data_IF_924342536833
#
_entry.id   IF_924342536833
#
_cell.length_a   1.000
_cell.length_b   1.000
_cell.length_c   1.000
_cell.angle_alpha   90.00
_cell.angle_beta   90.00
_cell.angle_gamma   90.00
#
_symmetry.space_group_name_H-M   'P 1'
#
loop_
_entity.id
_entity.type
_entity.pdbx_description
1 polymer ?
#
# COMPACT_ATOMS: atom_id res chain seq x y z
N UNK A 1 -3.32 -2.89 16.31
CA UNK A 1 -1.82 -2.68 16.05
C UNK A 1 -1.69 -3.02 15.09
N UNK A 2 -0.57 -2.55 14.47
CA UNK A 2 0.66 -3.57 13.36
C UNK A 2 1.37 -4.38 13.69
N UNK A 3 1.17 -5.14 12.49
CA UNK A 3 2.92 -6.64 12.92
C UNK A 3 3.35 -6.36 12.13
N UNK A 4 4.57 -7.33 11.85
CA UNK A 4 5.16 -7.78 10.36
C UNK A 4 4.62 -8.29 9.21
N UNK A 5 4.47 -7.69 8.12
CA UNK A 5 3.68 -8.43 7.29
C UNK A 5 5.24 -9.33 6.62
N UNK A 6 5.12 -10.37 5.59
CA UNK A 6 5.23 -11.33 5.21
C UNK A 6 4.97 -11.25 3.60
N UNK A 7 5.71 -11.80 2.63
CA UNK A 7 5.64 -12.01 1.03
C UNK A 7 4.11 -13.21 0.90
N UNK A 8 4.34 -14.17 2.27
CA UNK A 8 3.25 -15.70 2.31
C UNK A 8 2.29 -15.00 3.39
N UNK A 9 1.99 -13.58 3.45
CA UNK A 9 0.90 -13.45 3.86
C UNK A 9 0.11 -13.29 3.06
N UNK A 10 -1.45 -13.85 3.36
CA UNK A 10 -2.20 -13.92 2.76
C UNK A 10 -3.19 -12.50 1.98
N UNK A 11 -3.21 -11.03 2.79
CA UNK A 11 -3.31 -10.18 2.82
C UNK A 11 -3.47 -9.86 1.61
N UNK A 12 -2.70 -9.75 0.43
CA UNK A 12 -2.77 -9.54 -1.21
C UNK A 12 -3.47 -10.16 -1.89
N UNK A 13 -3.29 -11.27 -1.39
CA UNK A 13 -4.33 -12.43 -2.43
C UNK A 13 -5.48 -12.37 -1.55
N UNK A 14 -6.30 -11.39 -0.92
CA UNK A 14 -7.32 -10.85 -0.03
C UNK A 14 -8.53 -10.17 -1.43
N UNK A 15 -9.54 -10.71 -1.74
CA UNK A 15 -10.57 -10.14 -2.46
C UNK A 15 -10.91 -8.68 -1.81
N UNK A 16 -10.65 -8.03 -0.86
CA UNK A 16 -10.76 -6.80 -0.25
C UNK A 16 -9.54 -6.04 -0.74
N UNK A 17 -8.28 -6.52 -1.20
CA UNK A 17 -7.34 -6.04 -1.41
C UNK A 17 -7.28 -5.97 -3.30
N UNK A 18 -7.19 -6.93 -3.66
CA UNK A 18 -7.76 -7.39 -5.17
C UNK A 18 -8.42 -5.83 -5.82
N UNK A 19 -9.70 -5.22 -5.01
CA UNK A 19 -10.14 -4.76 -5.76
C UNK A 19 -9.18 -3.39 -5.91
N UNK A 20 -8.36 -3.04 -5.31
CA UNK A 20 -7.71 -1.95 -5.26
C UNK A 20 -6.21 -2.13 -5.79
N UNK A 21 -6.26 -3.62 -6.31
CA UNK A 21 -4.94 -4.04 -6.52
C UNK A 21 -3.91 -3.02 -7.42
N UNK A 22 -4.61 -2.67 -8.31
CA UNK A 22 -4.11 -1.91 -9.33
C UNK A 22 -3.27 -0.69 -8.79
N UNK A 23 -3.97 -0.01 -8.20
CA UNK A 23 -3.25 1.18 -7.25
C UNK A 23 -2.39 1.24 -6.09
N UNK A 24 -2.25 0.18 -5.92
CA UNK A 24 -1.46 -0.78 -4.89
C UNK A 24 -0.47 -1.67 -5.19
N UNK A 25 0.11 -1.61 -6.44
CA UNK A 25 0.76 -2.73 -7.42
C UNK A 25 1.59 -2.40 -6.96
N UNK A 26 2.73 -1.42 -6.37
CA UNK A 26 3.55 -1.10 -5.98
C UNK A 26 4.35 -2.28 -5.00
N UNK A 27 3.43 -2.54 -4.17
CA UNK A 27 3.27 -3.14 -2.85
C UNK A 27 4.04 -4.41 -3.47
N UNK A 28 3.85 -5.47 -4.32
CA UNK A 28 4.40 -6.50 -4.51
C UNK A 28 5.77 -6.06 -5.15
N UNK A 29 6.58 -4.85 -5.26
CA UNK A 29 7.66 -4.30 -6.08
C UNK A 29 8.78 -4.24 -5.11
N UNK A 30 8.18 -3.10 -3.73
CA UNK A 30 8.58 -2.54 -2.25
C UNK A 30 9.37 -4.14 -1.95
N UNK A 31 8.09 -5.24 -1.70
CA UNK A 31 8.92 -6.45 -0.99
C UNK A 31 10.27 -6.85 -1.38
N UNK A 32 10.60 -6.54 -2.72
CA UNK A 32 11.67 -6.78 -3.52
C UNK A 32 13.20 -6.16 -3.03
N UNK A 33 13.07 -4.67 -2.48
CA UNK A 33 13.80 -3.68 -1.48
C UNK A 33 15.03 -4.66 -0.77
N UNK A 34 16.36 -4.16 -0.83
CA UNK A 34 16.60 -4.79 0.65
C UNK A 34 16.39 -4.05 2.07
N UNK A 35 15.84 -3.22 1.92
CA UNK A 35 15.10 -2.45 3.26
C UNK A 35 14.45 -2.00 3.54
N UNK A 36 13.43 -2.73 3.99
CA UNK A 36 11.72 -2.81 3.79
C UNK A 36 11.18 -2.82 5.02
N UNK A 37 10.60 -1.45 4.99
CA UNK A 37 9.24 -2.05 6.23
C UNK A 37 8.54 -1.99 5.89
N UNK A 38 7.91 -3.45 6.30
CA UNK A 38 6.44 -4.06 5.90
C UNK A 38 5.64 -4.33 7.37
N UNK A 39 4.43 -3.41 7.47
CA UNK A 39 3.39 -3.48 8.43
C UNK A 39 2.27 -4.29 7.82
N UNK A 40 1.37 -4.67 8.67
CA UNK A 40 -0.26 -4.93 8.43
C UNK A 40 -1.13 -5.21 9.98
N UNK A 41 -1.94 -4.64 9.45
CA UNK A 41 -2.70 -5.37 11.21
C UNK A 41 -3.30 -6.78 11.04
N UNK A 42 -3.47 -6.84 12.53
CA UNK A 42 -4.11 -8.60 12.81
C UNK A 42 -4.82 -8.96 11.77
N UNK A 43 -5.94 -7.93 11.65
CA UNK A 43 -6.95 -8.20 10.95
C UNK A 43 -7.26 -8.21 9.10
N UNK A 44 -5.95 -7.84 8.70
CA UNK A 44 -5.27 -7.70 7.49
C UNK A 44 -6.94 -6.38 6.54
N UNK A 45 -6.67 -5.48 7.49
CA UNK A 45 -7.87 -4.38 6.99
C UNK A 45 -6.43 -3.04 6.69
N UNK A 46 -5.48 -3.26 6.61
CA UNK A 46 -4.29 -1.92 6.72
C UNK A 46 -2.64 -2.82 6.33
N UNK A 47 -2.25 -2.43 5.74
CA UNK A 47 -0.97 -2.35 4.98
C UNK A 47 -0.29 -0.80 5.01
N UNK A 48 1.11 -1.19 5.93
CA UNK A 48 1.74 0.25 5.57
C UNK A 48 3.13 -0.25 5.16
N UNK A 49 3.92 -0.09 4.26
CA UNK A 49 5.15 -0.53 3.37
C UNK A 49 6.04 0.70 2.71
N UNK A 50 7.33 0.26 2.55
CA UNK A 50 7.88 1.33 2.85
C UNK A 50 9.79 1.12 2.42
N UNK A 51 10.42 1.21 1.69
CA UNK A 51 12.01 1.04 1.35
C UNK A 51 12.07 2.49 1.57
N UNK A 52 13.32 2.01 2.54
CA UNK A 52 14.23 3.28 3.02
C UNK A 52 14.48 4.47 2.59
N UNK A 53 13.95 5.66 3.01
CA UNK A 53 14.60 6.66 1.99
C UNK A 53 13.64 6.95 0.85
N UNK A 54 12.22 6.48 0.91
CA UNK A 54 11.18 6.61 -0.02
C UNK A 54 10.11 6.41 0.90
N UNK A 55 8.85 7.14 -0.15
CA UNK A 55 7.51 7.82 0.98
C UNK A 55 6.91 6.25 1.27
N UNK A 56 6.76 5.79 2.63
CA UNK A 56 5.82 4.72 2.78
C UNK A 56 4.58 4.77 2.43
N UNK A 57 4.28 3.86 1.65
CA UNK A 57 2.57 3.50 1.08
C UNK A 57 1.97 3.08 2.26
N UNK A 58 0.67 3.18 2.04
CA UNK A 58 -0.36 3.06 3.32
C UNK A 58 -1.76 2.74 2.24
N UNK A 59 -2.50 1.37 2.77
CA UNK A 59 -3.42 1.05 2.19
C UNK A 59 -4.49 0.74 3.30
N UNK A 60 -5.56 0.62 3.50
CA UNK A 60 -6.56 0.66 4.55
C UNK A 60 -7.94 0.34 3.74
N UNK A 61 -8.46 -0.86 4.24
CA UNK A 61 -9.90 -1.10 3.65
C UNK A 61 -10.85 0.34 3.58
N UNK A 62 -11.57 0.61 3.33
CA UNK A 62 -12.53 1.99 3.67
C UNK A 62 -13.73 1.13 3.91
N UNK A 63 -14.20 -0.40 3.52
CA UNK A 63 -14.89 -0.84 3.76
C UNK A 63 -15.70 -0.75 5.40
N UNK A 64 -14.70 -0.31 6.24
CA UNK A 64 -14.42 0.04 7.88
C UNK A 64 -15.53 1.54 8.42
N UNK A 65 -16.03 1.62 9.69
CA UNK A 65 -15.85 2.53 10.03
C UNK A 65 -15.14 3.67 10.24
N UNK A 66 -15.54 4.25 9.85
CA UNK A 66 -14.27 5.63 10.24
C UNK A 66 -13.96 6.05 11.48
N UNK A 67 -14.26 5.69 12.65
CA UNK A 67 -13.94 5.17 13.82
C UNK A 67 -12.33 4.69 14.28
N UNK A 68 -12.89 3.40 13.25
CA UNK A 68 -11.85 2.05 12.53
C UNK A 68 -10.84 2.82 12.37
N UNK A 69 -11.16 3.06 11.12
CA UNK A 69 -10.29 4.11 9.94
C UNK A 69 -9.13 4.98 11.06
N UNK A 70 -9.86 5.52 12.06
CA UNK A 70 -9.25 6.55 12.31
C UNK A 70 -7.87 5.91 13.69
N UNK A 71 -8.45 4.67 14.08
CA UNK A 71 -7.89 3.94 15.53
C UNK A 71 -6.95 3.10 14.44
N UNK A 72 -6.68 2.80 13.52
CA UNK A 72 -5.76 2.16 12.73
C UNK A 72 -4.29 2.90 12.92
N UNK A 73 -5.16 4.18 11.78
CA UNK A 73 -4.21 5.05 11.48
C UNK A 73 -3.39 5.51 12.78
N UNK A 74 -4.13 5.65 13.90
CA UNK A 74 -3.33 6.26 14.97
C UNK A 74 -2.54 5.28 15.88
N UNK A 75 -2.96 3.59 15.55
CA UNK A 75 -2.11 2.93 15.92
C UNK A 75 -0.52 2.96 14.63
N UNK A 76 -0.69 3.02 13.79
CA UNK A 76 0.64 3.24 12.67
C UNK A 76 1.34 4.69 13.35
N UNK A 77 0.67 5.38 13.44
CA UNK A 77 1.32 6.79 14.23
C UNK A 77 2.42 6.36 14.93
N UNK A 78 1.71 5.87 16.57
CA UNK A 78 1.58 5.40 17.43
C UNK A 78 3.31 4.22 17.10
N UNK A 79 4.10 3.90 16.56
CA UNK A 79 4.39 2.44 15.96
C UNK A 79 5.83 3.69 15.21
N UNK A 80 5.17 3.99 14.60
CA UNK A 80 6.13 4.94 13.97
C UNK A 80 6.94 6.16 14.20
N UNK A 81 6.10 6.66 15.59
CA UNK A 81 7.04 8.16 15.96
C UNK A 81 8.44 8.15 16.12
N UNK A 82 9.19 6.87 16.39
CA UNK A 82 10.51 6.91 16.26
C UNK A 82 11.49 7.19 15.09
N UNK A 83 11.17 6.06 13.50
CA UNK A 83 11.31 5.60 12.48
C UNK A 83 11.57 7.24 11.72
N UNK A 84 11.26 8.17 12.30
CA UNK A 84 11.55 9.42 11.22
C UNK A 84 11.03 9.40 10.52
N UNK A 85 10.01 9.07 9.95
CA UNK A 85 9.06 9.14 8.80
C UNK A 85 9.00 10.47 8.00
N UNK A 86 9.36 10.51 7.11
CA UNK A 86 9.83 11.78 5.57
C UNK A 86 8.85 12.29 5.01
N UNK A 87 7.83 10.80 4.64
CA UNK A 87 7.05 11.00 3.50
C UNK A 87 5.98 9.58 3.79
N UNK A 88 4.76 10.04 3.60
CA UNK A 88 3.60 8.95 3.65
C UNK A 88 2.77 9.21 2.30
N UNK A 89 2.52 8.42 1.54
CA UNK A 89 1.54 8.09 0.01
C UNK A 89 0.73 7.18 0.48
N UNK A 90 -0.95 7.34 -0.33
CA UNK A 90 -1.77 6.41 -0.04
C UNK A 90 -3.19 7.00 -0.75
N UNK A 91 -4.28 6.61 -0.82
CA UNK A 91 -5.34 7.25 -0.98
C UNK A 91 -5.47 8.72 0.01
N UNK A 92 -5.93 9.86 -0.90
CA UNK A 92 -5.76 11.02 0.08
C UNK A 92 -6.82 11.42 1.20
N UNK A 93 -7.64 10.61 1.63
CA UNK A 93 -8.48 10.83 2.95
C UNK A 93 -7.02 10.39 3.85
N UNK A 94 -7.11 8.91 4.03
CA UNK A 94 -5.96 8.61 4.53
C UNK A 94 -4.96 9.03 4.71
N UNK A 95 -3.92 9.35 3.77
CA UNK A 95 -2.55 10.12 3.92
C UNK A 95 -3.16 11.44 4.43
N UNK A 96 -4.01 12.44 4.19
CA UNK A 96 -4.52 13.27 5.49
C UNK A 96 -4.65 12.58 6.93
N UNK A 97 -5.42 12.30 6.57
CA UNK A 97 -5.59 11.85 8.53
C UNK A 97 -4.14 11.17 9.37
N UNK A 98 -3.43 10.63 8.80
CA UNK A 98 -2.16 10.12 8.90
C UNK A 98 -0.89 11.11 9.46
N UNK A 99 -1.10 12.24 8.04
CA UNK A 99 -0.31 13.26 8.41
C UNK A 99 -0.71 14.53 9.36
N UNK A 100 -1.53 14.55 9.63
CA UNK A 100 -2.36 15.17 10.66
C UNK A 100 -2.20 14.76 11.98
N UNK A 101 -2.24 13.54 12.46
CA UNK A 101 -2.02 12.82 14.17
C UNK A 101 -1.04 12.41 14.13
N UNK A 102 0.15 12.35 13.01
CA UNK A 102 1.30 11.86 12.90
C UNK A 102 2.13 13.48 13.04
N UNK A 103 1.96 14.42 12.83
CA UNK A 103 2.34 15.73 12.74
C UNK A 103 2.33 16.41 14.45
N UNK A 104 1.13 16.23 14.98
CA UNK A 104 1.01 16.26 16.19
C UNK A 104 1.78 15.65 17.16
N UNK A 105 1.90 14.13 16.70
CA UNK A 105 2.82 12.87 18.23
C UNK A 105 3.96 13.60 17.31
N UNK A 106 4.72 14.51 16.56
CA UNK A 106 6.42 14.33 16.26
C UNK A 106 6.59 16.26 16.38
N UNK A 107 5.82 16.72 16.72
CA UNK A 107 5.90 18.25 16.74
C UNK A 107 6.43 18.87 15.10
N UNK A 108 5.87 18.42 13.94
CA UNK A 108 6.80 18.64 12.96
C UNK A 108 5.48 19.24 12.35
N UNK A 109 5.77 20.13 10.95
CA UNK A 109 4.64 20.60 9.62
C UNK A 109 4.42 19.39 9.18
N UNK A 110 3.39 19.32 8.23
CA UNK A 110 2.97 18.47 6.82
C UNK A 110 2.51 19.46 5.80
N UNK A 111 2.62 18.81 4.78
CA UNK A 111 2.44 19.41 3.36
C UNK A 111 1.90 18.58 2.80
N UNK A 112 0.79 18.53 1.97
CA UNK A 112 -0.01 17.66 1.18
C UNK A 112 0.47 17.97 -0.36
N UNK A 113 1.14 17.08 -1.01
CA UNK A 113 1.46 17.04 -2.44
C UNK A 113 0.80 16.07 -3.09
N UNK A 114 0.11 16.17 -4.42
CA UNK A 114 -0.25 15.17 -5.69
C UNK A 114 1.63 15.53 -6.35
N UNK A 115 2.01 14.04 -6.18
CA UNK A 115 2.66 14.01 -7.59
C UNK A 115 2.36 12.53 -8.59
N UNK A 116 2.89 13.04 -9.76
CA UNK A 116 2.64 12.19 -11.16
C UNK A 116 3.87 11.69 -11.70
N UNK A 117 4.18 10.39 -10.86
CA UNK A 117 5.16 9.62 -11.59
C UNK A 117 5.20 8.77 -12.70
N UNK A 118 5.69 9.41 -13.82
CA UNK A 118 5.73 8.62 -15.20
C UNK A 118 6.43 7.45 -14.90
N UNK A 119 5.85 6.07 -14.99
CA UNK A 119 6.49 5.04 -15.31
C UNK A 119 7.38 4.68 -16.37
N UNK A 120 8.48 4.86 -16.87
CA UNK A 120 9.11 4.42 -17.60
C UNK A 120 9.86 3.03 -17.59
N UNK A 121 9.67 2.07 -18.27
CA UNK A 121 10.47 0.65 -18.48
C UNK A 121 11.05 0.94 -19.11
N UNK A 122 12.46 1.10 -18.75
CA UNK A 122 13.27 1.44 -20.25
C UNK A 122 14.11 0.25 -20.68
N UNK A 123 13.75 -0.80 -19.86
CA UNK A 123 14.41 -2.13 -21.02
C UNK A 123 13.39 -3.24 -19.95
N UNK A 124 12.82 -3.91 -21.21
CA UNK A 124 11.37 -4.70 -20.77
C UNK A 124 12.50 -6.00 -20.36
N UNK A 125 11.65 -6.23 -19.29
CA UNK A 125 12.16 -6.80 -17.96
C UNK A 125 10.91 -8.83 -18.81
N UNK A 126 11.52 -9.75 -19.65
CA UNK A 126 11.02 -10.27 -19.55
C UNK A 126 10.17 -11.47 -18.49
N UNK A 127 9.39 -11.92 -18.06
CA UNK A 127 9.34 -12.55 -16.67
C UNK A 127 9.53 -13.94 -17.25
N UNK A 128 10.61 -14.62 -16.09
CA UNK A 128 10.97 -15.96 -16.61
C UNK A 128 10.28 -16.75 -15.60
N UNK A 129 9.65 -18.15 -15.85
CA UNK A 129 8.69 -19.01 -15.56
C UNK A 129 7.54 -19.11 -14.92
N UNK A 130 6.67 -17.95 -15.83
CA UNK A 130 5.43 -17.21 -15.45
C UNK A 130 5.07 -19.35 -16.26
N UNK A 131 3.97 -19.66 -15.29
CA UNK A 131 2.83 -20.90 -15.55
C UNK A 131 1.90 -20.21 -16.42
N UNK A 132 1.67 -20.42 -17.89
CA UNK A 132 0.43 -19.71 -18.70
C UNK A 132 0.67 -20.70 -19.61
N UNK A 133 -0.40 -20.07 -20.54
CA UNK A 133 -0.79 -20.63 -21.52
C UNK A 133 -1.65 -19.69 -22.48
N UNK A 134 -0.88 -19.18 -23.85
CA UNK A 134 -1.24 -18.38 -24.76
C UNK A 134 -2.54 -19.15 -25.35
N UNK A 135 -4.14 -18.62 -25.11
CA UNK A 135 -5.22 -19.22 -25.74
C UNK A 135 -5.25 -18.28 -26.51
N UNK A 136 -6.75 -18.62 -27.91
CA UNK A 136 -7.20 -18.21 -28.05
C UNK A 136 -8.27 -17.36 -27.99
N UNK A 137 -8.52 -16.04 -27.72
CA UNK A 137 -9.48 -14.74 -27.44
C UNK A 137 -10.96 -15.64 -27.85
N UNK A 138 -11.70 -16.05 -27.41
CA UNK A 138 -12.98 -16.17 -27.41
C UNK A 138 -14.22 -15.56 -26.98
N UNK A 139 -15.46 -15.51 -27.62
CA UNK A 139 -16.34 -14.57 -26.98
C UNK A 139 -16.47 -14.77 -25.40
N UNK A 140 -16.31 -15.62 -24.61
CA UNK A 140 -16.28 -15.95 -23.31
C UNK A 140 -14.99 -15.37 -22.12
N UNK A 141 -14.67 -14.83 -23.36
CA UNK A 141 -13.09 -13.81 -22.54
C UNK A 141 -13.46 -12.53 -22.44
N UNK A 142 -14.60 -12.21 -22.77
CA UNK A 142 -14.74 -10.64 -22.66
C UNK A 142 -15.21 -10.18 -21.30
N UNK A 143 -14.90 -9.27 -20.91
CA UNK A 143 -15.55 -8.81 -19.33
C UNK A 143 -16.62 -8.13 -19.85
N UNK A 144 -17.90 -7.64 -19.51
CA UNK A 144 -18.90 -6.92 -19.50
C UNK A 144 -18.27 -5.77 -18.87
N UNK A 145 -17.97 -4.70 -19.17
CA UNK A 145 -17.85 -3.38 -18.48
C UNK A 145 -18.64 -2.86 -19.01
N UNK A 146 -19.88 -2.77 -17.58
CA UNK A 146 -21.19 -1.87 -17.59
C UNK A 146 -21.29 -0.47 -17.12
#
# INVERSE_FOLDING_TARGET
MFKPFFREDKVLNGGIFLNCEVQFNLFHYIFEGKEVIALKTCDNNAIAIQNTGHAMWLWVNENREKSKIDKIIGSLCNQLKESKLSSISGKPEFAKIFSEKYSKITESSNKISLSMEAYQCQKIIQPKNVQGKLIKAELSNRDIII
#
